data_IF_160212660905
#
_entry.id   IF_160212660905
#
_cell.length_a   1.000
_cell.length_b   1.000
_cell.length_c   1.000
_cell.angle_alpha   90.00
_cell.angle_beta   90.00
_cell.angle_gamma   90.00
#
_symmetry.space_group_name_H-M   'P 1'
#
loop_
_entity.id
_entity.type
_entity.pdbx_description
1 polymer ?
#
# COMPACT_ATOMS: atom_id res chain seq x y z
N UNK A 1 -14.86 -0.43 -9.33
CA UNK A 1 -14.55 -0.65 -7.94
C UNK A 1 -13.55 0.91 -7.95
N UNK A 2 -14.21 1.75 -7.76
CA UNK A 2 -13.36 3.25 -7.49
C UNK A 2 -12.70 3.39 -6.10
N UNK A 3 -13.68 2.29 -4.58
CA UNK A 3 -13.03 2.26 -3.50
C UNK A 3 -11.65 1.40 -3.13
N UNK A 4 -11.91 0.48 -4.32
CA UNK A 4 -10.59 -1.01 -4.52
C UNK A 4 -9.32 0.14 -4.65
N UNK A 5 -9.48 0.87 -5.96
CA UNK A 5 -8.19 1.08 -6.45
C UNK A 5 -7.47 2.54 -4.83
N UNK A 6 -8.56 2.96 -4.81
CA UNK A 6 -8.66 3.92 -3.32
C UNK A 6 -7.87 3.35 -2.25
N UNK A 7 -8.13 1.90 -1.40
CA UNK A 7 -7.90 1.32 -0.44
C UNK A 7 -6.56 0.56 -1.00
N UNK A 8 -6.24 -0.11 -2.44
CA UNK A 8 -4.60 -0.42 -2.70
C UNK A 8 -3.57 0.37 -2.72
N UNK A 9 -4.12 1.61 -3.22
CA UNK A 9 -2.92 2.82 -3.38
C UNK A 9 -2.63 3.66 -1.79
N UNK A 10 -3.39 3.80 -0.91
CA UNK A 10 -3.81 4.20 0.37
C UNK A 10 -2.32 3.37 1.11
N UNK A 11 -2.86 1.66 0.78
CA UNK A 11 -2.08 0.74 1.61
C UNK A 11 -0.59 1.11 1.00
N UNK A 12 0.10 1.48 0.50
CA UNK A 12 1.21 1.45 -0.58
C UNK A 12 1.67 2.80 -0.16
N UNK A 13 1.06 4.28 -0.26
CA UNK A 13 1.07 5.14 0.83
C UNK A 13 1.60 5.47 2.57
N UNK A 14 0.41 4.92 2.96
CA UNK A 14 0.79 3.99 4.67
C UNK A 14 2.35 3.31 4.42
N UNK A 15 2.17 2.33 3.86
CA UNK A 15 3.40 1.56 4.23
C UNK A 15 4.90 1.69 3.69
N UNK A 16 4.44 3.48 2.98
CA UNK A 16 6.34 4.58 2.86
C UNK A 16 6.04 4.98 3.77
N UNK A 17 5.28 5.60 4.57
CA UNK A 17 5.47 6.61 5.67
C UNK A 17 5.24 5.61 6.67
N UNK A 18 4.94 4.58 6.98
CA UNK A 18 5.30 3.99 8.25
C UNK A 18 6.75 3.44 7.95
N UNK A 19 7.48 3.09 6.94
CA UNK A 19 8.64 3.11 6.59
C UNK A 19 9.86 4.06 6.97
N UNK A 20 9.22 5.29 6.44
CA UNK A 20 9.96 6.34 6.67
C UNK A 20 9.95 6.79 8.17
N UNK A 21 8.77 6.70 8.77
CA UNK A 21 8.82 6.76 10.36
C UNK A 21 9.81 5.75 11.03
N UNK A 22 9.71 4.36 10.76
CA UNK A 22 10.83 3.70 11.53
C UNK A 22 12.27 3.82 10.92
N UNK A 23 12.65 4.88 10.33
CA UNK A 23 13.86 5.28 10.14
C UNK A 23 14.44 6.33 11.22
N UNK A 24 13.40 6.74 11.73
CA UNK A 24 14.00 7.61 12.52
C UNK A 24 13.94 7.29 14.19
N UNK A 25 15.10 7.43 14.56
CA UNK A 25 14.97 6.33 15.65
C UNK A 25 14.03 6.89 17.36
N UNK A 26 13.68 8.54 17.10
CA UNK A 26 13.03 9.10 18.43
C UNK A 26 11.83 8.46 18.22
N UNK A 27 11.00 8.21 17.06
CA UNK A 27 9.95 7.54 17.13
C UNK A 27 9.47 5.75 16.92
N UNK A 28 10.59 5.32 16.74
CA UNK A 28 10.34 3.83 16.86
C UNK A 28 10.93 3.72 17.95
N UNK A 29 11.14 4.43 18.56
CA UNK A 29 11.06 4.46 20.06
C UNK A 29 10.07 4.54 21.14
N UNK A 30 9.22 5.37 20.94
CA UNK A 30 8.05 6.13 21.45
C UNK A 30 6.62 5.44 20.77
N UNK A 31 6.41 4.94 19.72
CA UNK A 31 5.02 4.87 18.76
C UNK A 31 5.56 3.13 18.54
N UNK A 32 4.36 2.31 18.60
CA UNK A 32 4.63 1.38 18.08
C UNK A 32 4.02 1.46 16.43
N UNK A 33 5.16 1.32 15.50
CA UNK A 33 5.25 1.70 14.19
C UNK A 33 4.06 0.66 13.38
N UNK A 34 3.74 -0.30 13.62
CA UNK A 34 2.99 -1.11 13.05
C UNK A 34 1.53 -0.52 13.11
N UNK A 35 1.08 0.01 14.44
CA UNK A 35 -0.30 1.13 14.70
C UNK A 35 -0.17 1.96 13.75
N UNK A 36 0.88 2.41 13.97
CA UNK A 36 0.78 3.97 13.01
C UNK A 36 0.92 3.56 11.36
N UNK A 37 1.28 2.27 11.19
CA UNK A 37 0.82 1.76 9.51
C UNK A 37 -0.46 1.52 9.06
N UNK A 38 -1.10 0.72 9.91
CA UNK A 38 -2.60 0.28 9.97
C UNK A 38 -3.58 2.19 10.25
N UNK A 39 -3.20 2.88 11.23
CA UNK A 39 -3.83 3.77 11.68
C UNK A 39 -3.69 4.89 10.26
N UNK A 40 -2.43 5.56 9.85
CA UNK A 40 -2.38 5.93 8.18
C UNK A 40 -2.94 5.16 6.99
N UNK A 41 -2.74 4.31 7.18
CA UNK A 41 -3.64 3.32 5.97
C UNK A 41 -5.47 3.90 6.01
N UNK A 42 -6.15 3.41 7.24
CA UNK A 42 -7.26 3.99 7.15
C UNK A 42 -7.79 5.75 6.81
N UNK A 43 -7.24 6.46 7.99
CA UNK A 43 -6.89 7.82 8.00
C UNK A 43 -7.10 8.05 6.15
N UNK A 44 -5.51 7.62 5.31
CA UNK A 44 -5.59 8.14 3.80
C UNK A 44 -6.91 7.14 3.46
N UNK A 45 -7.46 6.09 3.13
CA UNK A 45 -8.43 5.74 3.05
C UNK A 45 -9.53 6.17 3.06
N UNK A 46 -10.78 6.76 3.77
CA UNK A 46 -10.94 7.59 4.23
C UNK A 46 -11.09 9.11 3.72
N UNK A 47 -9.57 9.99 3.94
CA UNK A 47 -9.86 11.10 3.20
C UNK A 47 -9.79 11.13 1.79
N UNK A 48 -9.35 10.17 1.16
CA UNK A 48 -9.00 9.87 -0.80
C UNK A 48 -10.33 9.49 -0.95
N UNK A 49 -11.13 8.24 -0.28
CA UNK A 49 -12.61 8.37 -0.44
C UNK A 49 -13.75 9.61 -0.20
N UNK A 50 -13.63 10.19 1.03
CA UNK A 50 -13.97 11.79 0.98
C UNK A 50 -13.82 12.75 -0.49
N UNK A 51 -12.78 12.74 -0.73
CA UNK A 51 -12.49 13.20 -2.04
C UNK A 51 -12.69 12.93 -3.71
N UNK A 52 -12.81 11.51 -3.61
CA UNK A 52 -13.45 10.85 -4.45
C UNK A 52 -15.07 10.80 -4.74
N UNK A 53 -15.70 11.01 -3.53
CA UNK A 53 -17.39 11.47 -3.26
C UNK A 53 -16.98 12.76 -4.00
N UNK A 54 -16.34 14.37 -3.79
CA UNK A 54 -16.58 15.62 -4.17
C UNK A 54 -15.83 15.69 -5.61
N UNK A 55 -14.79 15.06 -6.23
CA UNK A 55 -14.28 15.11 -7.40
C UNK A 55 -13.86 13.38 -7.85
N UNK A 56 -14.46 13.44 -9.54
CA UNK A 56 -14.17 12.06 -10.28
C UNK A 56 -12.96 11.84 -10.13
N UNK A 57 -12.29 11.59 -9.16
CA UNK A 57 -10.72 10.85 -8.67
C UNK A 57 -10.33 9.49 -9.55
N UNK A 58 -9.95 9.65 -11.01
CA UNK A 58 -10.39 8.73 -11.67
C UNK A 58 -8.55 7.97 -11.42
N UNK A 59 -8.52 7.19 -10.74
CA UNK A 59 -7.02 6.14 -10.45
C UNK A 59 -7.03 5.30 -11.49
N UNK A 60 -6.40 5.19 -12.35
CA UNK A 60 -6.27 5.11 -13.42
C UNK A 60 -5.33 3.15 -12.69
N UNK A 61 -5.29 2.50 -13.89
CA UNK A 61 -4.65 0.74 -13.64
C UNK A 61 -3.04 1.68 -13.78
N UNK A 62 -2.79 2.39 -14.76
CA UNK A 62 -1.46 3.09 -15.29
C UNK A 62 -1.04 3.81 -13.88
N UNK A 63 -1.73 4.59 -13.57
CA UNK A 63 -1.45 5.57 -12.00
C UNK A 63 -1.06 4.34 -10.76
N UNK A 64 -1.94 3.23 -10.56
CA UNK A 64 -1.71 2.46 -9.64
C UNK A 64 -0.32 1.55 -9.97
N UNK A 65 0.06 1.15 -11.08
CA UNK A 65 1.41 0.78 -11.49
C UNK A 65 2.40 1.67 -11.05
N UNK A 66 2.56 3.04 -11.62
CA UNK A 66 3.11 4.10 -11.48
C UNK A 66 3.80 4.47 -9.69
N UNK A 67 2.61 4.31 -9.10
CA UNK A 67 2.51 4.52 -7.59
C UNK A 67 3.07 3.39 -7.17
N UNK A 68 2.96 1.98 -7.27
CA UNK A 68 3.84 1.27 -6.75
C UNK A 68 5.37 1.01 -7.51
N UNK A 69 5.51 1.15 -8.45
CA UNK A 69 7.01 1.70 -9.05
C UNK A 69 8.09 2.42 -7.70
N UNK A 70 7.36 3.81 -8.01
CA UNK A 70 7.51 5.05 -7.31
C UNK A 70 8.03 4.32 -5.75
N UNK A 71 6.88 4.00 -5.00
CA UNK A 71 7.06 3.38 -3.82
C UNK A 71 8.29 2.56 -3.75
N UNK A 72 8.14 1.40 -4.23
CA UNK A 72 9.30 0.40 -4.09
C UNK A 72 10.91 0.95 -4.68
N UNK A 73 10.69 2.03 -5.27
CA UNK A 73 11.93 2.26 -6.16
C UNK A 73 12.34 3.53 -4.68
N UNK A 74 11.48 4.35 -3.82
CA UNK A 74 11.87 5.17 -2.78
C UNK A 74 12.35 4.55 -1.79
N UNK A 75 11.94 3.34 -1.26
CA UNK A 75 11.98 2.35 -0.10
C UNK A 75 13.40 1.80 -0.38
N UNK A 76 13.76 1.81 -1.54
CA UNK A 76 15.05 0.96 -2.23
C UNK A 76 16.03 2.23 -1.78
N UNK A 77 16.12 3.13 -1.81
CA UNK A 77 16.59 4.05 -2.01
C UNK A 77 17.10 4.62 -0.62
N UNK A 78 15.56 4.47 0.40
CA UNK A 78 15.80 4.88 1.87
C UNK A 78 16.43 3.72 2.32
N UNK A 79 16.56 2.59 2.70
CA UNK A 79 16.54 1.65 2.79
C UNK A 79 17.77 0.36 2.71
N UNK A 80 17.63 0.40 1.14
CA UNK A 80 18.62 -0.32 0.59
C UNK A 80 18.04 -1.76 0.33
N UNK A 81 18.22 -2.30 -1.02
CA UNK A 81 17.59 -3.76 -1.38
C UNK A 81 17.32 -4.78 -0.07
N UNK A 82 18.45 -4.81 0.58
CA UNK A 82 19.23 -6.14 1.73
C UNK A 82 17.69 -5.96 2.85
N UNK A 83 17.49 -4.66 3.02
CA UNK A 83 16.38 -4.13 4.16
C UNK A 83 15.39 -3.99 3.71
N UNK A 84 14.83 -3.96 2.87
CA UNK A 84 13.38 -4.34 1.96
C UNK A 84 12.65 -5.43 2.71
N UNK A 85 13.81 -6.80 2.62
CA UNK A 85 13.06 -8.35 3.15
C UNK A 85 12.91 -8.47 4.60
N UNK A 86 12.91 -6.89 5.32
CA UNK A 86 13.17 -7.25 6.63
C UNK A 86 12.45 -6.37 7.32
N UNK A 87 12.51 -5.00 7.24
CA UNK A 87 11.96 -3.77 7.69
C UNK A 87 10.09 -3.71 7.61
N UNK A 88 9.91 -4.33 5.79
CA UNK A 88 8.42 -3.97 6.17
C UNK A 88 7.52 -5.50 6.76
N UNK A 89 7.85 -6.62 6.98
CA UNK A 89 7.69 -7.51 7.59
C UNK A 89 7.76 -7.76 8.86
N UNK A 90 9.11 -6.36 9.96
CA UNK A 90 8.71 -6.41 11.08
C UNK A 90 7.61 -5.63 11.75
N UNK A 91 7.33 -4.47 10.45
CA UNK A 91 6.36 -3.42 11.18
C UNK A 91 5.31 -4.43 11.17
N UNK A 92 4.44 -5.11 10.29
CA UNK A 92 3.39 -5.65 9.91
C UNK A 92 3.34 -6.79 11.20
N UNK A 93 4.18 -7.84 11.70
CA UNK A 93 4.94 -8.32 12.62
C UNK A 93 4.03 -7.85 13.70
N UNK A 94 5.14 -6.65 14.55
CA UNK A 94 4.29 -5.66 15.33
C UNK A 94 3.31 -5.06 15.31
N UNK A 95 2.37 -4.37 14.21
CA UNK A 95 1.04 -4.09 14.04
C UNK A 95 0.02 -5.39 14.50
N UNK A 96 0.42 -6.65 13.81
CA UNK A 96 -0.60 -7.16 14.63
C UNK A 96 -0.73 -8.30 15.61
N UNK A 97 0.81 -8.12 16.38
CA UNK A 97 1.05 -8.29 17.60
C UNK A 97 1.17 -9.80 17.57
N UNK A 98 1.49 -10.55 16.54
CA UNK A 98 2.13 -11.83 15.85
C UNK A 98 3.41 -12.08 16.21
N UNK A 99 4.00 -12.51 17.10
CA UNK A 99 5.46 -12.57 17.39
C UNK A 99 5.89 -14.00 17.02
N UNK A 100 5.15 -14.70 16.71
CA UNK A 100 5.55 -16.12 16.46
C UNK A 100 5.88 -16.28 14.87
N UNK A 101 5.16 -15.43 14.13
CA UNK A 101 5.07 -15.70 12.29
C UNK A 101 6.73 -15.41 12.17
N UNK A 102 7.35 -16.50 11.23
CA UNK A 102 8.89 -15.78 10.34
C UNK A 102 8.16 -14.53 9.82
N UNK A 103 9.18 -13.78 9.59
CA UNK A 103 9.61 -12.92 8.54
C UNK A 103 9.13 -13.17 7.01
N UNK A 104 9.63 -14.33 6.19
CA UNK A 104 9.61 -15.23 5.36
C UNK A 104 7.89 -15.26 4.83
N UNK A 105 7.13 -15.94 5.60
CA UNK A 105 5.84 -15.72 5.98
C UNK A 105 4.79 -14.07 5.72
N UNK A 106 5.27 -13.53 6.14
CA UNK A 106 4.98 -11.61 6.42
C UNK A 106 4.67 -11.47 4.97
N UNK A 107 6.19 -11.62 4.32
CA UNK A 107 6.63 -11.11 2.75
C UNK A 107 6.11 -11.65 1.79
N UNK A 108 5.22 -12.89 1.83
CA UNK A 108 5.13 -13.73 0.97
C UNK A 108 3.12 -13.43 1.04
N UNK A 109 3.10 -13.42 2.11
CA UNK A 109 1.47 -12.45 2.48
C UNK A 109 1.70 -11.00 1.86
N UNK A 110 2.21 -10.16 2.37
CA UNK A 110 2.26 -8.88 1.63
C UNK A 110 3.02 -8.71 0.02
N UNK A 111 3.64 -9.87 -0.57
CA UNK A 111 4.01 -9.83 -2.07
C UNK A 111 2.66 -10.53 -2.71
N UNK A 112 2.01 -11.55 -2.40
CA UNK A 112 1.07 -11.98 -3.05
C UNK A 112 -0.19 -10.93 -3.04
N UNK A 113 -0.73 -10.27 -1.52
CA UNK A 113 -1.64 -9.14 -1.12
C UNK A 113 -0.95 -7.58 -2.72
N UNK A 114 0.27 -7.36 -2.84
CA UNK A 114 0.27 -6.37 -3.67
C UNK A 114 0.32 -7.13 -5.08
N UNK A 115 0.33 -8.51 -5.65
CA UNK A 115 0.10 -8.90 -7.01
C UNK A 115 -1.28 -8.77 -7.17
N UNK A 116 -2.25 -9.70 -6.01
CA UNK A 116 -3.78 -9.60 -6.28
C UNK A 116 -4.21 -8.40 -6.39
N UNK A 117 -3.83 -7.31 -5.65
CA UNK A 117 -4.38 -6.01 -5.62
C UNK A 117 -4.16 -5.70 -7.19
N UNK A 118 -2.97 -5.63 -7.74
CA UNK A 118 -3.03 -4.83 -9.13
C UNK A 118 -4.12 -6.03 -10.11
N UNK A 119 -4.03 -7.32 -10.04
CA UNK A 119 -4.82 -8.24 -10.78
C UNK A 119 -5.88 -7.43 -10.49
N UNK A 120 -7.16 -7.38 -9.78
CA UNK A 120 -7.92 -6.87 -9.38
C UNK A 120 -8.23 -5.76 -10.37
N UNK A 121 -7.78 -4.98 -9.58
CA UNK A 121 -7.09 -3.66 -10.76
C UNK A 121 -7.09 -3.50 -12.22
N UNK A 122 -6.31 -4.30 -12.84
CA UNK A 122 -6.42 -4.86 -14.29
C UNK A 122 -7.43 -5.39 -14.88
N UNK A 123 -8.35 -5.95 -13.99
CA UNK A 123 -9.38 -6.83 -14.72
C UNK A 123 -10.91 -5.69 -14.38
N UNK A 124 -10.48 -5.00 -13.43
CA UNK A 124 -11.40 -3.49 -13.32
C UNK A 124 -11.47 -2.47 -14.54
N UNK A 125 -9.95 -2.41 -14.67
CA UNK A 125 -9.60 -1.51 -15.58
C UNK A 125 -10.07 -1.88 -17.36
N UNK A 126 -9.78 -3.47 -17.40
CA UNK A 126 -10.40 -4.16 -18.40
C UNK A 126 -11.45 -4.01 -19.08
N UNK A 127 -12.51 -4.40 -18.00
CA UNK A 127 -13.95 -3.84 -17.93
C UNK A 127 -14.57 -2.96 -18.40
N UNK A 128 -14.17 -1.67 -17.87
CA UNK A 128 -14.38 -0.75 -17.95
C UNK A 128 -13.83 0.03 -19.27
N UNK A 129 -13.00 -0.50 -20.05
CA UNK A 129 -12.36 0.05 -20.98
C UNK A 129 -13.73 -0.47 -22.33
N UNK A 130 -13.61 -1.43 -21.79
CA UNK A 130 -14.77 -2.84 -22.66
C UNK A 130 -16.36 -1.90 -23.20
N UNK A 131 -16.50 -1.77 -21.78
CA UNK A 131 -17.58 -0.76 -21.59
C UNK A 131 -18.07 0.55 -22.23
N UNK A 132 -16.77 1.35 -22.63
CA UNK A 132 -16.92 2.10 -23.06
C UNK A 132 -16.65 2.17 -25.19
N UNK A 133 -15.91 0.94 -25.55
CA UNK A 133 -15.95 0.73 -26.80
C UNK A 133 -17.60 0.45 -27.07
N UNK A 134 -18.36 -0.26 -26.24
CA UNK A 134 -19.28 -0.92 -26.85
C UNK A 134 -20.63 0.50 -26.78
N UNK A 135 -20.55 1.37 -26.36
CA UNK A 135 -21.28 2.58 -25.89
C UNK A 135 -21.01 4.02 -26.92
N UNK A 136 -19.70 3.60 -27.37
CA UNK A 136 -19.35 5.05 -28.94
C UNK A 136 -19.57 4.64 -30.09
#
# INVERSE_FOLDING_TARGET
MKYFNILYNSFLWSLVIALTSFKSEWLEMRMNIGLLLFGVWIALFIILSLISIKKTLNMSFIFSIINLIVCLGYLAVLYGIERLSIVPASIIREGLNMTSVSFNTINTVLIVFLLVGLVIIFFTSASNKKRRDIFS
#
